data_IF_116686723030
#
_entry.id   IF_116686723030
#
_cell.length_a   1.000
_cell.length_b   1.000
_cell.length_c   1.000
_cell.angle_alpha   90.00
_cell.angle_beta   90.00
_cell.angle_gamma   90.00
#
_symmetry.space_group_name_H-M   'P 1'
#
loop_
_entity.id
_entity.type
_entity.pdbx_description
1 polymer ?
#
# COMPACT_ATOMS: atom_id res chain seq x y z
N UNK A 1 84.87 72.58 18.10
CA UNK A 1 84.73 71.32 18.81
C UNK A 1 83.57 70.89 18.50
N UNK A 2 83.86 69.41 18.36
CA UNK A 2 82.37 68.22 17.95
C UNK A 2 81.39 68.06 17.36
N UNK A 3 81.29 67.72 15.90
CA UNK A 3 80.94 67.69 15.04
C UNK A 3 79.77 66.02 15.64
N UNK A 4 78.75 66.14 15.37
CA UNK A 4 77.67 65.25 15.28
C UNK A 4 77.24 64.61 14.11
N UNK A 5 77.71 63.79 13.55
CA UNK A 5 77.53 63.05 11.93
C UNK A 5 75.96 62.67 12.08
N UNK A 6 74.31 63.16 11.53
CA UNK A 6 73.46 62.38 11.02
C UNK A 6 73.26 61.31 9.90
N UNK A 7 73.21 59.57 10.79
CA UNK A 7 72.56 58.88 9.66
C UNK A 7 71.40 59.00 9.21
N UNK A 8 70.67 59.05 7.99
CA UNK A 8 69.64 58.81 7.47
C UNK A 8 69.48 57.44 7.41
N UNK A 9 68.56 56.94 8.30
CA UNK A 9 67.64 55.62 7.53
C UNK A 9 66.71 55.55 6.41
N UNK A 10 66.86 55.47 5.05
CA UNK A 10 65.41 55.04 4.10
C UNK A 10 64.62 53.65 4.82
N UNK A 11 63.50 53.89 5.47
CA UNK A 11 62.95 52.84 5.65
C UNK A 11 61.77 52.83 4.61
N UNK A 12 62.12 51.58 3.97
CA UNK A 12 60.91 50.78 2.80
C UNK A 12 60.28 50.37 3.46
N UNK A 13 58.98 50.97 2.69
CA UNK A 13 57.54 50.25 3.54
C UNK A 13 57.25 49.13 2.31
N UNK A 14 57.49 47.99 3.20
CA UNK A 14 56.59 46.91 2.67
C UNK A 14 55.41 46.72 2.64
N UNK A 15 54.60 47.09 1.39
CA UNK A 15 53.35 46.76 1.50
C UNK A 15 52.51 45.63 1.38
N UNK A 16 51.83 45.08 2.29
CA UNK A 16 51.99 43.25 2.00
C UNK A 16 50.18 43.54 1.39
N UNK A 17 50.17 43.32 -0.01
CA UNK A 17 48.63 43.22 -0.03
C UNK A 17 48.03 41.63 0.06
N UNK A 18 47.50 41.70 1.70
CA UNK A 18 46.17 40.89 1.94
C UNK A 18 45.46 40.86 0.80
N UNK A 19 45.25 40.04 0.12
CA UNK A 19 44.12 39.51 -0.83
C UNK A 19 43.38 38.84 0.24
N UNK A 20 42.12 39.19 0.89
CA UNK A 20 41.24 39.09 1.72
C UNK A 20 40.04 37.89 0.57
N UNK A 21 40.48 36.46 0.62
CA UNK A 21 39.79 35.66 -0.06
C UNK A 21 38.51 36.09 0.87
N UNK A 22 37.09 36.68 0.42
CA UNK A 22 35.65 36.73 0.83
C UNK A 22 35.67 35.31 0.24
N UNK A 23 35.66 34.14 1.22
CA UNK A 23 34.67 32.84 0.87
C UNK A 23 33.48 33.26 1.10
N UNK A 24 33.01 33.60 0.14
CA UNK A 24 31.27 33.98 0.51
C UNK A 24 30.70 32.44 0.74
N UNK A 25 30.60 31.97 1.27
CA UNK A 25 30.13 31.04 2.10
C UNK A 25 28.27 31.22 2.13
N UNK A 26 28.13 30.96 0.23
CA UNK A 26 26.85 30.45 0.22
C UNK A 26 26.31 29.36 0.77
N UNK A 27 25.64 29.56 2.25
CA UNK A 27 25.07 28.51 2.12
C UNK A 27 23.93 27.73 1.11
N UNK A 28 24.32 26.73 0.64
CA UNK A 28 22.92 26.25 -0.25
C UNK A 28 22.00 26.51 -0.05
N UNK A 29 21.29 27.54 -0.74
CA UNK A 29 20.00 27.60 -1.25
C UNK A 29 19.13 26.21 -0.31
N UNK A 30 18.04 26.66 0.71
CA UNK A 30 17.65 25.25 0.89
C UNK A 30 16.95 24.80 -0.04
N UNK A 31 17.29 23.20 -0.74
CA UNK A 31 16.41 23.01 -1.56
C UNK A 31 15.34 22.90 -1.18
N UNK A 32 14.11 23.57 -1.92
CA UNK A 32 12.72 23.10 -1.77
C UNK A 32 12.53 21.93 -1.51
N UNK A 33 11.60 21.24 -0.42
CA UNK A 33 11.29 20.01 -0.60
C UNK A 33 10.48 19.53 -1.20
N UNK A 34 10.16 18.53 -1.88
CA UNK A 34 9.00 18.41 -2.71
C UNK A 34 8.02 17.46 -1.26
N UNK A 35 6.68 18.10 -0.33
CA UNK A 35 5.73 17.39 -0.03
C UNK A 35 5.18 16.64 -0.75
N UNK A 36 5.06 15.20 -0.07
CA UNK A 36 4.14 14.20 -0.29
C UNK A 36 3.16 13.48 1.00
N UNK A 37 1.98 13.92 0.62
CA UNK A 37 0.88 12.94 1.80
C UNK A 37 1.40 12.05 1.86
N UNK A 38 1.05 11.46 2.53
CA UNK A 38 0.75 9.47 3.52
C UNK A 38 -0.93 9.78 4.28
N UNK A 39 -1.39 8.80 3.98
CA UNK A 39 -1.99 8.84 5.49
C UNK A 39 -2.28 7.15 4.88
N UNK A 40 -2.94 6.63 6.49
CA UNK A 40 -3.43 5.38 6.34
C UNK A 40 -3.59 4.82 8.13
N UNK A 41 -3.85 3.73 8.42
CA UNK A 41 -4.03 3.30 9.87
C UNK A 41 -3.46 2.69 10.08
N UNK A 42 -2.30 3.63 10.70
CA UNK A 42 -0.99 3.68 11.93
C UNK A 42 -1.93 2.88 13.23
N UNK A 43 -2.77 3.13 13.86
CA UNK A 43 -3.37 2.56 14.91
C UNK A 43 -4.87 1.90 14.34
N UNK A 44 -5.65 1.51 15.51
CA UNK A 44 -6.61 0.90 15.19
C UNK A 44 -6.47 -0.94 14.27
N UNK A 45 -7.69 -1.35 14.03
CA UNK A 45 -7.97 -2.56 13.70
C UNK A 45 -7.35 -3.54 13.11
N UNK A 46 -6.84 -2.44 12.00
CA UNK A 46 -6.13 -2.33 10.55
C UNK A 46 -4.60 -1.75 10.39
N UNK A 47 -4.54 -1.57 12.03
CA UNK A 47 -2.56 -0.74 12.06
C UNK A 47 -1.56 -1.40 11.43
N UNK A 48 -1.79 -2.59 10.85
CA UNK A 48 -0.14 -3.81 10.49
C UNK A 48 -0.40 -3.13 9.05
N UNK A 49 -1.33 -3.21 7.85
CA UNK A 49 -1.63 -2.00 6.85
C UNK A 49 -0.74 -0.93 6.72
N UNK A 50 -1.32 0.27 7.33
CA UNK A 50 -1.10 1.48 7.64
C UNK A 50 0.94 1.43 7.85
N UNK A 51 1.25 0.83 9.09
CA UNK A 51 3.14 0.64 9.58
C UNK A 51 3.23 -0.20 8.21
N UNK A 52 2.93 -1.52 7.93
CA UNK A 52 3.39 -1.69 6.58
C UNK A 52 3.83 -1.08 5.24
N UNK A 53 2.76 -0.12 4.73
CA UNK A 53 2.60 0.70 3.80
C UNK A 53 3.84 1.50 4.09
N UNK A 54 3.76 2.38 5.29
CA UNK A 54 4.71 3.37 5.60
C UNK A 54 6.39 2.71 5.71
N UNK A 55 6.69 1.77 5.94
CA UNK A 55 7.86 1.28 6.14
C UNK A 55 8.45 0.73 4.19
N UNK A 56 7.17 0.56 3.61
CA UNK A 56 7.53 0.48 2.10
C UNK A 56 7.92 2.05 1.32
N UNK A 57 7.07 2.95 2.03
CA UNK A 57 7.08 4.14 1.48
C UNK A 57 8.32 4.81 1.86
N UNK A 58 8.67 4.69 2.73
CA UNK A 58 9.64 4.96 3.75
C UNK A 58 11.30 4.97 3.08
N UNK A 59 11.27 3.36 2.73
CA UNK A 59 12.13 2.99 2.32
C UNK A 59 12.67 3.49 0.93
N UNK A 60 11.41 3.45 -0.19
CA UNK A 60 11.73 3.70 -1.30
C UNK A 60 12.20 5.51 -1.47
N UNK A 61 11.37 6.17 -0.16
CA UNK A 61 11.78 7.80 -0.80
C UNK A 61 13.43 7.58 -0.04
N UNK A 62 13.81 7.49 1.11
CA UNK A 62 15.01 6.89 1.35
C UNK A 62 16.27 6.71 0.48
N UNK A 63 15.75 5.75 -0.54
CA UNK A 63 16.56 5.43 -1.85
C UNK A 63 16.43 6.43 -2.70
N UNK A 64 15.57 7.08 -2.89
CA UNK A 64 15.33 7.91 -4.16
C UNK A 64 16.25 9.49 -3.56
N UNK A 65 16.13 10.05 -2.32
CA UNK A 65 16.60 10.95 -1.72
C UNK A 65 17.99 10.82 -1.79
N UNK A 66 18.69 9.29 -1.56
CA UNK A 66 20.38 9.03 -1.45
C UNK A 66 20.64 9.60 -2.86
N UNK A 67 20.17 9.00 -3.70
CA UNK A 67 20.64 9.66 -5.09
C UNK A 67 19.97 10.56 -5.72
N UNK A 68 20.13 11.78 -4.87
CA UNK A 68 19.48 13.39 -5.32
C UNK A 68 18.04 13.65 -4.90
N UNK A 69 16.83 12.81 -4.76
CA UNK A 69 15.19 12.64 -4.61
C UNK A 69 14.85 13.03 -6.60
N UNK A 70 13.91 14.01 -6.74
CA UNK A 70 13.50 13.88 -7.75
C UNK A 70 14.08 15.64 -7.99
N UNK A 71 13.92 15.93 -9.36
CA UNK A 71 14.06 17.53 -9.84
C UNK A 71 15.19 18.47 -9.37
N UNK A 72 15.95 17.78 -8.96
CA UNK A 72 16.95 18.54 -7.54
C UNK A 72 16.91 18.71 -6.41
N UNK A 73 15.82 18.09 -6.08
CA UNK A 73 14.65 18.40 -4.49
C UNK A 73 14.89 17.29 -3.93
N UNK A 74 14.88 17.24 -2.40
CA UNK A 74 14.93 16.31 -1.45
C UNK A 74 13.71 16.32 -1.46
N UNK A 75 12.15 14.58 -1.39
CA UNK A 75 11.30 14.45 -0.67
C UNK A 75 10.55 14.37 0.15
N UNK A 76 10.09 14.85 0.92
CA UNK A 76 9.32 14.67 2.43
C UNK A 76 8.36 14.37 2.48
N UNK A 77 8.11 13.23 3.18
CA UNK A 77 6.74 12.43 3.42
C UNK A 77 6.20 12.94 5.05
N UNK A 78 4.87 13.52 4.61
CA UNK A 78 4.05 13.66 5.67
C UNK A 78 2.95 12.69 6.02
N UNK A 79 3.36 11.82 6.97
CA UNK A 79 2.74 10.81 7.20
C UNK A 79 1.59 11.18 8.64
N UNK A 80 -0.01 10.88 8.26
CA UNK A 80 -1.03 11.30 9.13
C UNK A 80 -2.15 9.81 9.18
N UNK A 81 -2.01 9.42 10.87
CA UNK A 81 -2.62 8.13 10.98
C UNK A 81 -4.07 8.38 11.41
N UNK A 82 -5.05 7.77 10.39
CA UNK A 82 -6.47 7.76 9.91
C UNK A 82 -7.24 6.48 10.85
N UNK A 83 -6.09 6.14 11.77
CA UNK A 83 -7.01 4.86 12.70
C UNK A 83 -7.99 4.12 12.03
N UNK A 84 -7.95 3.91 10.85
CA UNK A 84 -8.50 2.48 10.13
C UNK A 84 -10.27 3.35 9.83
N UNK A 85 -10.34 4.62 10.04
CA UNK A 85 -11.41 5.22 10.07
C UNK A 85 -12.10 6.24 8.51
N UNK A 86 -13.11 5.65 7.93
CA UNK A 86 -12.93 6.99 6.79
C UNK A 86 -13.16 8.59 7.00
N UNK A 87 -14.30 9.03 8.69
CA UNK A 87 -14.09 10.14 9.09
C UNK A 87 -13.04 11.01 9.23
N UNK A 88 -11.78 9.82 9.80
CA UNK A 88 -10.45 10.92 10.30
C UNK A 88 -10.04 10.36 8.69
N UNK A 89 -9.78 9.93 7.93
CA UNK A 89 -9.49 9.90 6.50
C UNK A 89 -9.94 11.08 5.71
N UNK A 90 -10.74 11.51 6.16
CA UNK A 90 -11.11 12.92 5.27
C UNK A 90 -10.46 14.27 6.06
N UNK A 91 -10.36 13.98 7.77
CA UNK A 91 -9.90 14.90 8.14
C UNK A 91 -8.47 14.97 7.71
N UNK A 92 -7.88 14.07 7.83
CA UNK A 92 -6.15 14.10 7.41
C UNK A 92 -5.53 14.42 6.27
N UNK A 93 -6.43 13.96 5.53
CA UNK A 93 -5.98 14.55 3.90
C UNK A 93 -6.68 15.99 3.52
N UNK A 94 -7.67 16.72 4.55
CA UNK A 94 -7.97 17.67 4.40
C UNK A 94 -6.85 18.77 5.02
N UNK A 95 -6.10 18.22 6.10
CA UNK A 95 -5.07 18.68 6.42
C UNK A 95 -3.81 18.84 5.71
N UNK A 96 -3.43 17.65 5.03
CA UNK A 96 -2.43 17.45 4.29
C UNK A 96 -2.85 18.39 3.28
N UNK A 97 -3.85 18.80 2.57
CA UNK A 97 -4.12 19.97 1.39
C UNK A 97 -4.25 20.87 1.39
N UNK A 98 -5.00 20.89 2.86
CA UNK A 98 -4.83 22.95 3.15
C UNK A 98 -4.35 23.38 3.58
N UNK A 99 -3.47 22.78 4.65
CA UNK A 99 -2.53 23.54 5.67
C UNK A 99 -0.90 23.01 5.18
N UNK A 100 -0.58 21.36 5.05
CA UNK A 100 0.83 21.22 4.47
C UNK A 100 1.16 21.28 3.05
N UNK A 101 -0.36 21.60 2.18
CA UNK A 101 -0.01 21.77 0.66
C UNK A 101 0.76 21.15 0.18
N UNK A 102 0.70 19.64 0.15
CA UNK A 102 1.29 18.41 -0.34
C UNK A 102 1.22 18.61 -2.16
N UNK A 103 2.44 18.02 -2.68
CA UNK A 103 1.94 18.09 -4.51
C UNK A 103 0.78 16.81 -4.80
N UNK A 104 1.16 15.19 -3.56
CA UNK A 104 0.09 13.91 -4.40
C UNK A 104 -0.10 13.81 -2.57
N UNK A 105 -0.71 12.44 -2.92
CA UNK A 105 -1.09 12.19 -1.62
C UNK A 105 -0.92 10.40 -1.57
N UNK A 106 -0.65 9.79 -0.85
CA UNK A 106 -0.35 8.21 -0.70
C UNK A 106 -1.39 7.59 0.39
N UNK A 107 -1.73 6.43 -0.40
CA UNK A 107 -3.08 6.10 0.69
C UNK A 107 -4.29 5.58 0.31
N UNK A 108 -5.36 5.42 0.76
CA UNK A 108 -4.97 4.52 1.68
C UNK A 108 -5.25 2.86 1.37
N UNK A 109 -5.26 2.51 2.26
CA UNK A 109 -5.06 0.60 1.86
C UNK A 109 -6.51 -0.15 1.66
N UNK A 110 -7.36 0.81 2.83
CA UNK A 110 -8.93 0.20 3.47
C UNK A 110 -9.71 1.22 2.26
N UNK A 111 -10.57 0.32 1.04
CA UNK A 111 -11.35 1.08 0.17
C UNK A 111 -12.22 2.31 1.02
N UNK A 112 -12.88 1.93 1.70
CA UNK A 112 -13.68 2.90 2.54
C UNK A 112 -12.87 4.42 2.87
N UNK A 113 -11.76 4.19 3.69
CA UNK A 113 -11.10 5.32 3.18
C UNK A 113 -10.52 6.02 2.48
N UNK A 114 -10.21 5.48 1.79
CA UNK A 114 -10.21 5.91 0.11
C UNK A 114 -10.72 6.66 -0.34
N UNK A 115 -12.25 5.68 -0.49
CA UNK A 115 -13.28 6.76 -1.40
C UNK A 115 -14.12 7.37 0.15
N UNK A 116 -13.62 7.63 1.13
CA UNK A 116 -13.86 8.94 2.23
C UNK A 116 -13.39 9.93 1.70
N UNK A 117 -12.04 9.98 1.21
CA UNK A 117 -10.55 11.02 1.08
C UNK A 117 -10.62 11.25 -0.59
N UNK A 118 -10.92 10.06 -1.71
CA UNK A 118 -10.59 11.09 -2.80
C UNK A 118 -11.60 12.38 -2.97
N UNK A 119 -12.45 12.40 -2.83
CA UNK A 119 -13.46 13.78 -3.31
C UNK A 119 -12.81 14.96 -3.21
N UNK A 120 -12.01 14.97 -1.42
CA UNK A 120 -11.29 16.24 -1.14
C UNK A 120 -10.16 16.13 -2.39
N UNK A 121 -9.34 14.88 -2.68
CA UNK A 121 -8.37 15.44 -3.55
C UNK A 121 -8.29 15.25 -4.65
N UNK A 122 -9.57 14.35 -5.76
CA UNK A 122 -10.49 15.45 -6.73
C UNK A 122 -11.14 17.00 -6.60
N UNK A 123 -11.37 17.17 -5.79
CA UNK A 123 -11.54 18.72 -6.33
C UNK A 123 -10.77 19.97 -5.85
N UNK A 124 -9.78 19.29 -5.00
CA UNK A 124 -8.67 19.78 -4.79
C UNK A 124 -7.76 20.00 -5.73
N UNK A 125 -7.82 18.72 -6.59
CA UNK A 125 -7.29 18.79 -7.96
C UNK A 125 -5.71 18.08 -7.34
N UNK A 126 -5.42 17.67 -6.48
CA UNK A 126 -4.04 16.89 -5.87
C UNK A 126 -4.25 15.47 -6.31
N UNK A 127 -3.27 14.78 -6.93
CA UNK A 127 -2.98 13.43 -7.18
C UNK A 127 -3.17 12.45 -6.22
N UNK A 128 -4.01 11.90 -5.87
CA UNK A 128 -3.94 10.56 -4.72
C UNK A 128 -3.46 9.10 -5.91
N UNK A 129 -2.90 8.29 -5.04
CA UNK A 129 -2.45 7.11 -5.94
C UNK A 129 -2.67 6.20 -4.09
N UNK A 130 -3.66 5.34 -4.33
CA UNK A 130 -3.99 4.26 -3.57
C UNK A 130 -3.01 2.95 -3.51
N UNK A 131 -1.58 2.24 -2.54
CA UNK A 131 -0.99 1.17 -3.00
C UNK A 131 -2.17 -0.11 -2.96
N UNK A 132 -3.26 -0.12 -2.31
CA UNK A 132 -3.75 -1.40 -2.07
C UNK A 132 -5.64 -1.66 -2.12
N UNK A 133 -6.07 -0.36 -2.09
CA UNK A 133 -7.53 0.12 -2.14
C UNK A 133 -8.14 -0.98 -3.56
N UNK A 134 -8.86 -1.91 -3.64
CA UNK A 134 -8.91 -2.83 -4.77
C UNK A 134 -10.45 -2.87 -4.71
N UNK A 135 -11.01 -1.73 -4.19
CA UNK A 135 -12.82 -1.25 -4.80
C UNK A 135 -12.91 -0.63 -5.94
N UNK A 136 -13.49 -0.95 -7.14
CA UNK A 136 -13.33 -0.18 -8.52
C UNK A 136 -14.00 1.08 -8.38
N UNK A 137 -14.96 1.13 -7.40
CA UNK A 137 -15.48 2.75 -7.25
C UNK A 137 -14.41 3.77 -6.77
N UNK A 138 -13.12 3.37 -6.43
CA UNK A 138 -11.99 4.42 -5.46
C UNK A 138 -11.71 5.14 -6.53
N UNK A 139 -11.14 4.78 -8.05
CA UNK A 139 -10.63 5.47 -9.34
C UNK A 139 -12.00 5.91 -10.05
N UNK A 140 -13.43 5.29 -9.76
CA UNK A 140 -14.24 6.42 -10.22
C UNK A 140 -14.94 7.55 -10.12
N UNK A 141 -14.33 7.76 -8.46
CA UNK A 141 -14.51 9.21 -8.47
C UNK A 141 -13.69 10.53 -9.10
N UNK A 142 -12.79 10.16 -9.54
CA UNK A 142 -12.24 11.17 -10.63
C UNK A 142 -11.13 10.84 -11.34
N UNK A 143 -10.54 11.87 -12.31
CA UNK A 143 -9.16 11.74 -12.77
C UNK A 143 -7.93 11.98 -12.55
N UNK A 144 -7.99 12.31 -11.06
CA UNK A 144 -6.75 12.62 -10.40
C UNK A 144 -6.89 11.64 -9.18
N UNK A 145 -7.45 10.19 -9.07
CA UNK A 145 -7.39 9.21 -8.27
C UNK A 145 -6.71 8.19 -8.70
N UNK A 146 -6.04 7.69 -8.59
CA UNK A 146 -5.38 6.49 -9.44
C UNK A 146 -4.76 5.11 -8.40
N UNK A 147 -4.76 4.17 -8.87
CA UNK A 147 -4.05 3.00 -7.54
C UNK A 147 -2.98 2.08 -8.43
N UNK A 148 -2.11 1.25 -7.73
CA UNK A 148 -1.10 0.60 -8.63
C UNK A 148 -1.50 -0.69 -7.87
N UNK A 149 -2.69 -1.39 -7.26
CA UNK A 149 -3.20 -2.65 -7.17
C UNK A 149 -4.08 -3.25 -8.39
N UNK A 150 -4.37 -4.45 -8.19
CA UNK A 150 -5.29 -4.99 -9.02
C UNK A 150 -6.86 -4.57 -8.26
N UNK A 151 -7.79 -4.78 -9.07
CA UNK A 151 -9.20 -4.49 -8.58
C UNK A 151 -9.84 -5.83 -8.06
N UNK A 152 -10.86 -5.48 -7.19
CA UNK A 152 -11.92 -7.09 -7.01
C UNK A 152 -12.46 -7.38 -7.75
N UNK A 153 -13.20 -6.92 -9.17
CA UNK A 153 -13.52 -7.86 -10.51
C UNK A 153 -12.40 -9.11 -10.55
N UNK A 154 -10.85 -8.63 -10.70
CA UNK A 154 -9.97 -9.67 -11.03
C UNK A 154 -10.20 -11.11 -9.23
N UNK A 155 -9.56 -10.09 -8.41
CA UNK A 155 -9.40 -10.70 -7.05
C UNK A 155 -10.42 -11.33 -7.18
N UNK A 156 -12.21 -11.49 -7.24
CA UNK A 156 -12.90 -12.06 -7.22
C UNK A 156 -13.78 -13.38 -8.16
N UNK A 157 -12.82 -13.03 -8.79
CA UNK A 157 -12.48 -13.84 -10.21
C UNK A 157 -11.20 -15.23 -10.45
N UNK A 158 -10.22 -14.68 -10.15
CA UNK A 158 -9.41 -15.32 -9.14
C UNK A 158 -9.50 -16.51 -7.94
N UNK A 159 -10.44 -16.16 -7.27
CA UNK A 159 -10.32 -16.81 -6.27
C UNK A 159 -11.97 -17.69 -6.51
N UNK A 160 -12.57 -17.03 -7.24
CA UNK A 160 -13.72 -18.12 -7.26
C UNK A 160 -13.00 -19.19 -8.78
N UNK A 161 -12.31 -19.21 -9.42
CA UNK A 161 -11.62 -19.71 -10.20
C UNK A 161 -10.69 -21.19 -9.10
N UNK A 162 -10.03 -20.28 -8.30
CA UNK A 162 -9.17 -21.67 -7.23
C UNK A 162 -10.13 -22.23 -6.47
N UNK A 163 -11.04 -22.15 -6.42
CA UNK A 163 -12.12 -22.55 -5.47
C UNK A 163 -12.31 -23.57 -5.92
N UNK A 164 -13.53 -23.58 -7.59
CA UNK A 164 -13.91 -24.52 -8.41
C UNK A 164 -12.58 -25.08 -8.95
N UNK A 165 -11.18 -24.86 -9.93
CA UNK A 165 -10.61 -25.37 -10.27
C UNK A 165 -9.47 -25.98 -9.52
N UNK A 166 -9.03 -25.49 -8.51
CA UNK A 166 -7.78 -26.56 -7.83
C UNK A 166 -8.47 -26.79 -6.17
N UNK A 167 -9.29 -26.26 -5.74
CA UNK A 167 -10.17 -27.09 -4.70
C UNK A 167 -11.00 -27.83 -4.87
N UNK A 168 -11.40 -27.57 -6.32
CA UNK A 168 -12.87 -28.75 -6.70
C UNK A 168 -14.16 -28.40 -5.56
N UNK A 169 -13.99 -27.53 -5.30
CA UNK A 169 -15.24 -27.66 -4.13
C UNK A 169 -16.49 -27.01 -4.87
N UNK A 170 -17.84 -27.21 -5.14
CA UNK A 170 -19.23 -26.46 -5.38
C UNK A 170 -20.00 -25.54 -4.45
N UNK A 171 -19.78 -26.01 -3.66
CA UNK A 171 -20.45 -25.57 -2.02
C UNK A 171 -20.27 -24.76 -1.44
N UNK A 172 -20.24 -22.64 -1.38
CA UNK A 172 -19.54 -21.82 -0.89
C UNK A 172 -20.29 -21.19 0.06
N UNK A 173 -19.94 -20.76 0.87
CA UNK A 173 -20.47 -20.08 1.82
C UNK A 173 -20.01 -18.67 2.42
N UNK A 174 -20.57 -17.58 1.76
CA UNK A 174 -19.86 -16.14 2.14
C UNK A 174 -20.28 -15.59 3.64
N UNK A 175 -19.16 -15.19 3.85
CA UNK A 175 -19.27 -14.24 5.54
C UNK A 175 -18.49 -12.92 5.58
N UNK A 176 -19.51 -11.98 5.27
CA UNK A 176 -18.58 -10.45 4.57
C UNK A 176 -19.31 -9.47 5.91
N UNK A 177 -18.29 -8.11 6.08
CA UNK A 177 -18.38 -7.14 6.21
C UNK A 177 -19.52 -6.19 5.89
N UNK A 178 -20.58 -5.79 6.13
CA UNK A 178 -21.50 -5.04 5.81
C UNK A 178 -21.04 -3.78 5.79
N UNK A 179 -19.95 -3.34 6.70
CA UNK A 179 -19.38 -1.78 6.96
C UNK A 179 -18.38 -1.34 5.86
N UNK A 180 -17.91 -2.44 5.42
CA UNK A 180 -16.72 -2.40 4.67
C UNK A 180 -17.03 -2.72 2.83
N UNK A 181 -16.87 -1.34 2.04
CA UNK A 181 -16.54 -0.99 0.50
C UNK A 181 -15.87 -2.35 0.23
N UNK A 182 -14.93 -2.58 0.68
CA UNK A 182 -13.86 -3.65 0.11
C UNK A 182 -14.95 -5.19 -0.03
N UNK A 183 -15.15 -5.38 1.07
CA UNK A 183 -15.85 -6.91 1.73
C UNK A 183 -17.16 -6.91 0.86
N UNK A 184 -17.84 -6.28 0.41
CA UNK A 184 -18.84 -5.93 0.34
C UNK A 184 -18.85 -6.19 -1.33
N UNK A 185 -18.29 -5.40 -1.80
CA UNK A 185 -17.92 -5.57 -3.16
C UNK A 185 -16.76 -7.05 -3.55
N UNK A 186 -15.55 -7.48 -3.25
CA UNK A 186 -14.83 -8.97 -3.43
C UNK A 186 -16.19 -9.77 -3.06
N UNK A 187 -16.87 -9.82 -2.03
CA UNK A 187 -17.73 -10.72 -2.17
C UNK A 187 -19.03 -10.98 -3.02
N UNK A 188 -19.42 -9.84 -3.82
CA UNK A 188 -19.92 -9.74 -4.81
C UNK A 188 -19.40 -10.51 -6.23
N UNK A 189 -18.39 -10.12 -6.47
CA UNK A 189 -17.88 -10.24 -7.75
C UNK A 189 -17.15 -11.77 -7.52
N UNK A 190 -16.80 -12.31 -6.12
CA UNK A 190 -16.61 -13.68 -6.30
C UNK A 190 -18.13 -14.79 -6.42
N UNK A 191 -19.05 -14.31 -5.72
CA UNK A 191 -20.52 -14.96 -5.91
C UNK A 191 -20.71 -15.34 -7.30
N UNK A 192 -20.51 -13.83 -8.26
CA UNK A 192 -21.27 -13.73 -9.72
C UNK A 192 -20.38 -14.75 -10.38
N UNK A 193 -18.98 -14.52 -10.32
CA UNK A 193 -18.24 -15.23 -10.75
C UNK A 193 -17.97 -16.83 -10.48
N UNK A 194 -18.07 -16.88 -9.41
CA UNK A 194 -18.56 -18.31 -8.90
C UNK A 194 -19.50 -19.30 -9.25
N UNK A 195 -20.61 -18.89 -9.26
CA UNK A 195 -21.90 -19.21 -10.02
C UNK A 195 -22.01 -19.55 -11.52
N UNK A 196 -21.06 -18.23 -12.08
CA UNK A 196 -20.94 -18.15 -13.50
C UNK A 196 -20.24 -19.68 -14.21
N UNK A 197 -19.30 -20.11 -12.99
CA UNK A 197 -18.38 -21.17 -13.00
C UNK A 197 -19.24 -22.47 -13.04
N UNK A 198 -20.69 -22.48 -12.50
CA UNK A 198 -21.10 -23.33 -12.29
C UNK A 198 -21.15 -23.98 -10.39
N UNK A 199 -20.65 -23.02 -9.75
CA UNK A 199 -21.28 -23.08 -8.00
C UNK A 199 -22.05 -22.76 -7.59
N UNK A 200 -22.20 -23.09 -6.68
CA UNK A 200 -23.51 -23.18 -5.65
C UNK A 200 -23.22 -21.87 -4.44
N UNK A 201 -23.35 -21.09 -4.40
CA UNK A 201 -23.48 -19.98 -3.01
C UNK A 201 -24.98 -20.81 -2.14
N UNK A 202 -24.30 -21.68 -1.08
CA UNK A 202 -24.98 -21.98 0.31
C UNK A 202 -25.52 -21.05 1.21
N UNK A 203 -24.95 -19.92 1.26
CA UNK A 203 -25.39 -19.16 2.77
C UNK A 203 -24.49 -17.69 2.28
N UNK A 204 -25.16 -16.57 2.43
CA UNK A 204 -24.69 -15.48 2.51
C UNK A 204 -25.07 -14.39 3.53
N UNK A 205 -24.14 -14.85 4.34
CA UNK A 205 -23.83 -13.75 5.73
C UNK A 205 -23.02 -12.82 5.86
N UNK A 206 -23.50 -12.04 6.81
CA UNK A 206 -22.93 -10.97 7.33
C UNK A 206 -22.59 -10.52 9.12
N UNK A 207 -21.48 -9.33 8.93
CA UNK A 207 -20.98 -8.98 10.77
C UNK A 207 -20.60 -8.07 9.95
N UNK A 208 -20.37 -6.99 10.87
CA UNK A 208 -20.05 -5.41 11.16
C UNK A 208 -18.71 -5.42 11.59
N UNK A 209 -17.83 -4.24 11.20
CA UNK A 209 -16.80 -4.33 11.41
C UNK A 209 -16.24 -3.96 12.85
N UNK A 210 -15.46 -4.75 13.83
CA UNK A 210 -15.32 -4.80 15.21
C UNK A 210 -16.54 -5.89 15.81
N UNK A 211 -17.26 -6.61 15.37
CA UNK A 211 -17.62 -7.98 15.92
C UNK A 211 -16.69 -8.68 16.46
N UNK A 212 -17.03 -9.45 17.57
CA UNK A 212 -15.89 -10.33 18.63
C UNK A 212 -16.69 -11.98 18.55
N UNK A 213 -18.27 -11.69 18.20
CA UNK A 213 -18.76 -13.14 17.91
C UNK A 213 -19.76 -13.44 16.95
N UNK A 214 -18.85 -14.54 15.99
CA UNK A 214 -19.40 -14.66 14.73
C UNK A 214 -20.26 -15.74 14.81
N UNK A 215 -21.03 -16.38 16.35
CA UNK A 215 -21.37 -18.09 15.97
C UNK A 215 -22.90 -18.15 15.66
N UNK A 216 -23.90 -17.20 15.35
CA UNK A 216 -24.90 -16.88 14.87
C UNK A 216 -24.88 -17.28 13.32
N UNK A 217 -24.02 -16.15 12.78
CA UNK A 217 -23.76 -16.59 11.62
C UNK A 217 -22.92 -17.91 11.18
N UNK A 218 -21.95 -18.40 11.66
CA UNK A 218 -21.57 -19.61 11.28
C UNK A 218 -22.13 -21.04 11.90
N UNK A 219 -22.82 -20.93 12.76
CA UNK A 219 -23.76 -21.88 12.97
C UNK A 219 -25.03 -22.08 11.29
N UNK A 220 -25.89 -20.88 10.89
CA UNK A 220 -26.17 -20.56 9.79
C UNK A 220 -25.81 -21.37 8.82
N UNK A 221 -23.56 -20.63 8.27
CA UNK A 221 -23.24 -21.14 7.49
C UNK A 221 -23.25 -22.79 7.64
N UNK A 222 -22.38 -23.22 8.90
CA UNK A 222 -22.52 -24.56 8.94
C UNK A 222 -24.23 -25.55 8.61
N UNK A 223 -24.97 -25.40 8.42
CA UNK A 223 -26.16 -26.09 8.50
C UNK A 223 -26.60 -26.12 7.50
N UNK A 224 -26.35 -25.38 6.18
CA UNK A 224 -25.68 -25.52 4.98
C UNK A 224 -25.32 -26.28 3.94
N UNK A 225 -24.08 -26.98 5.28
CA UNK A 225 -23.17 -27.99 4.70
C UNK A 225 -22.09 -27.35 3.77
N UNK A 226 -21.80 -26.26 3.36
CA UNK A 226 -20.83 -25.84 2.65
C UNK A 226 -19.22 -26.68 2.49
N UNK A 227 -18.81 -26.36 1.89
CA UNK A 227 -17.57 -27.44 1.35
C UNK A 227 -16.03 -26.65 1.31
N UNK A 228 -16.37 -24.78 1.31
CA UNK A 228 -15.67 -23.79 1.90
C UNK A 228 -16.56 -22.46 2.32
N UNK A 229 -15.47 -22.04 2.71
CA UNK A 229 -16.52 -20.05 2.84
C UNK A 229 -15.59 -19.43 2.66
N UNK A 230 -15.77 -18.35 2.33
CA UNK A 230 -15.10 -17.35 1.19
C UNK A 230 -15.33 -15.96 2.35
N UNK A 231 -14.64 -15.46 2.73
CA UNK A 231 -14.41 -14.43 3.87
C UNK A 231 -13.68 -13.40 3.08
N UNK A 232 -14.26 -12.32 2.34
CA UNK A 232 -13.73 -11.56 2.11
C UNK A 232 -13.74 -10.05 3.21
N UNK A 233 -12.69 -10.48 4.46
CA UNK A 233 -12.48 -9.27 5.24
C UNK A 233 -11.61 -9.19 5.53
N UNK A 234 -10.92 -8.19 6.84
CA UNK A 234 -9.77 -8.13 7.18
C UNK A 234 -8.78 -8.94 8.02
N UNK A 235 -7.81 -9.21 8.46
CA UNK A 235 -7.13 -9.87 9.14
C UNK A 235 -7.75 -10.12 10.66
N UNK A 236 -8.10 -8.89 11.35
CA UNK A 236 -8.61 -9.21 12.82
C UNK A 236 -9.57 -9.93 13.15
N UNK A 237 -10.89 -9.64 12.41
CA UNK A 237 -12.21 -10.50 12.35
C UNK A 237 -11.82 -11.47 11.55
N UNK A 238 -11.26 -11.85 10.36
CA UNK A 238 -10.86 -13.29 9.82
C UNK A 238 -10.46 -14.20 10.77
N UNK A 239 -9.03 -13.64 11.74
CA UNK A 239 -8.71 -14.71 12.56
C UNK A 239 -9.76 -15.36 13.26
N UNK A 240 -10.35 -14.41 14.04
CA UNK A 240 -11.69 -14.54 14.94
C UNK A 240 -12.53 -15.66 14.65
N UNK A 241 -12.98 -15.29 13.31
CA UNK A 241 -13.88 -16.09 12.38
C UNK A 241 -13.32 -17.55 11.99
N UNK A 242 -11.82 -17.63 12.04
CA UNK A 242 -11.43 -18.97 11.74
C UNK A 242 -11.49 -19.71 12.89
N UNK A 243 -11.16 -19.11 14.10
CA UNK A 243 -11.26 -19.73 15.56
C UNK A 243 -12.45 -20.62 15.83
N UNK A 244 -13.56 -19.41 15.60
CA UNK A 244 -14.70 -20.01 15.93
C UNK A 244 -15.67 -21.46 14.91
N UNK A 245 -14.96 -20.59 13.43
CA UNK A 245 -15.34 -22.22 12.66
C UNK A 245 -15.26 -22.75 12.75
N UNK A 246 -13.52 -23.50 13.48
CA UNK A 246 -13.24 -24.92 13.92
C UNK A 246 -13.73 -25.25 15.13
N UNK A 247 -13.97 -24.44 16.16
CA UNK A 247 -14.73 -24.65 17.23
C UNK A 247 -16.09 -25.52 17.25
N UNK A 248 -16.80 -24.56 15.92
CA UNK A 248 -18.46 -25.36 15.85
C UNK A 248 -17.85 -25.96 14.79
N UNK A 249 -17.21 -27.12 14.16
CA UNK A 249 -16.84 -28.28 13.01
C UNK A 249 -17.37 -27.88 11.79
N UNK A 250 -16.78 -26.80 11.40
CA UNK A 250 -16.71 -26.38 10.42
C UNK A 250 -15.14 -26.77 10.23
N UNK A 251 -15.28 -27.79 8.75
CA UNK A 251 -13.62 -28.02 8.59
C UNK A 251 -13.04 -27.75 7.06
N UNK A 252 -14.36 -27.00 6.43
CA UNK A 252 -13.51 -26.93 5.11
C UNK A 252 -12.71 -25.49 4.96
N UNK A 253 -11.63 -25.67 4.24
CA UNK A 253 -10.92 -24.18 4.18
C UNK A 253 -12.08 -22.79 4.19
N UNK A 254 -11.57 -21.78 4.49
CA UNK A 254 -11.81 -20.68 4.30
C UNK A 254 -10.85 -20.18 3.74
N UNK A 255 -11.43 -19.02 2.30
CA UNK A 255 -11.00 -18.26 1.53
C UNK A 255 -11.24 -16.53 1.54
N UNK A 256 -9.72 -16.02 1.42
CA UNK A 256 -10.11 -14.58 1.27
C UNK A 256 -9.35 -14.09 0.00
N UNK A 257 -9.24 -12.55 0.44
CA UNK A 257 -8.87 -11.83 -0.51
C UNK A 257 -7.08 -11.46 0.22
N UNK A 258 -6.75 -9.95 -0.34
CA UNK A 258 -5.30 -9.19 0.07
C UNK A 258 -5.46 -8.69 1.47
N UNK A 259 -6.80 -8.30 1.80
CA UNK A 259 -6.92 -8.55 2.98
C UNK A 259 -7.16 -8.71 4.15
N UNK A 260 -6.57 -10.23 4.26
CA UNK A 260 -5.59 -11.35 4.83
C UNK A 260 -4.24 -11.00 5.15
N UNK A 261 -3.77 -10.37 4.61
CA UNK A 261 -2.03 -10.25 4.76
C UNK A 261 -1.39 -9.30 5.34
N UNK A 262 -1.59 -9.97 6.85
CA UNK A 262 -0.78 -9.46 8.01
C UNK A 262 -0.35 -10.80 8.75
N UNK A 263 0.50 -10.44 9.75
CA UNK A 263 1.40 -11.31 10.26
C UNK A 263 0.07 -11.96 11.46
N UNK A 264 -0.32 -10.41 11.77
CA UNK A 264 -1.59 -10.41 13.36
C UNK A 264 -3.08 -11.77 12.71
N UNK A 265 -2.88 -11.83 11.43
CA UNK A 265 -3.54 -13.30 11.41
C UNK A 265 -3.23 -14.22 11.98
N UNK A 266 -2.02 -14.60 11.98
CA UNK A 266 -1.74 -16.15 12.26
C UNK A 266 -1.70 -15.94 14.08
N UNK A 267 -1.08 -14.84 14.55
CA UNK A 267 -1.34 -14.72 15.57
C UNK A 267 -2.65 -14.76 16.17
N UNK A 268 -3.53 -14.02 15.91
CA UNK A 268 -5.24 -13.88 16.29
C UNK A 268 -5.95 -15.73 15.94
N UNK A 269 -5.92 -16.03 14.97
CA UNK A 269 -6.51 -17.43 14.27
C UNK A 269 -5.78 -18.74 14.96
N UNK A 270 -4.25 -18.37 14.30
CA UNK A 270 -3.60 -19.45 15.10
C UNK A 270 -3.87 -20.75 13.52
N UNK A 271 -3.64 -22.14 14.60
CA UNK A 271 -3.59 -23.31 13.59
C UNK A 271 -5.24 -23.85 12.96
N UNK A 272 -6.02 -23.10 13.68
CA UNK A 272 -7.61 -22.64 12.88
C UNK A 272 -7.49 -22.06 11.13
N UNK A 273 -6.35 -21.32 10.89
CA UNK A 273 -5.87 -21.14 9.65
C UNK A 273 -5.35 -22.05 8.59
N UNK A 274 -4.85 -23.07 9.44
CA UNK A 274 -4.09 -24.27 8.74
C UNK A 274 -4.87 -25.10 7.09
N UNK A 275 -4.25 -24.77 6.32
CA UNK A 275 -5.07 -24.92 5.02
C UNK A 275 -6.08 -24.06 4.49
N UNK A 276 -6.45 -22.93 5.08
CA UNK A 276 -7.07 -21.61 4.49
C UNK A 276 -6.48 -21.21 2.83
N UNK A 277 -6.93 -20.17 2.25
CA UNK A 277 -6.53 -19.46 1.62
C UNK A 277 -6.50 -18.20 1.19
N UNK A 278 -5.80 -17.35 0.60
CA UNK A 278 -6.78 -15.89 0.04
C UNK A 278 -5.30 -15.63 -1.28
N UNK A 279 -6.02 -14.18 -2.19
CA UNK A 279 -5.18 -13.88 -2.72
C UNK A 279 -4.29 -12.46 -2.62
N UNK A 280 -3.36 -12.51 -2.88
CA UNK A 280 -2.29 -11.36 -2.83
C UNK A 280 -1.75 -10.78 -4.62
N UNK A 281 -1.26 -9.82 -3.67
CA UNK A 281 0.01 -8.93 -4.74
C UNK A 281 1.47 -9.45 -5.16
N UNK A 282 1.71 -10.39 -4.23
CA UNK A 282 2.96 -10.72 -4.55
C UNK A 282 3.17 -12.29 -3.03
N UNK A 283 4.32 -12.74 -3.28
CA UNK A 283 4.82 -13.92 -2.85
C UNK A 283 6.62 -13.15 -2.55
N UNK A 284 6.76 -13.43 -1.08
CA UNK A 284 8.25 -13.22 -0.55
C UNK A 284 8.95 -14.55 -1.01
N UNK A 285 8.38 -15.71 -1.83
CA UNK A 285 8.73 -16.72 -1.92
C UNK A 285 9.23 -17.09 -3.33
N UNK A 286 8.72 -16.07 -4.22
CA UNK A 286 9.09 -15.75 -5.45
C UNK A 286 10.63 -15.87 -5.91
N UNK A 287 11.20 -16.42 -6.58
CA UNK A 287 12.55 -16.40 -6.81
C UNK A 287 13.07 -15.13 -7.62
N UNK A 288 12.28 -14.33 -8.12
CA UNK A 288 12.60 -13.45 -9.17
C UNK A 288 13.24 -12.60 -8.16
N UNK A 289 14.14 -11.85 -9.40
CA UNK A 289 15.80 -10.94 -8.42
C UNK A 289 14.87 -9.74 -7.72
N UNK A 290 13.80 -8.89 -8.55
CA UNK A 290 13.50 -7.76 -8.60
C UNK A 290 12.53 -8.37 -6.63
N UNK A 291 11.90 -8.95 -6.50
CA UNK A 291 11.49 -9.55 -4.99
C UNK A 291 12.46 -9.86 -3.95
N UNK A 292 13.62 -10.69 -4.69
CA UNK A 292 14.61 -11.08 -3.35
C UNK A 292 15.77 -9.59 -3.31
N UNK A 293 15.80 -8.92 -4.25
CA UNK A 293 16.70 -7.72 -3.70
C UNK A 293 15.85 -7.43 -2.90
N UNK A 294 14.55 -6.95 -3.07
CA UNK A 294 13.45 -6.05 -2.56
C UNK A 294 13.33 -6.58 -0.73
N UNK A 295 13.54 -7.72 -0.05
CA UNK A 295 13.16 -8.71 0.53
C UNK A 295 15.05 -8.54 1.51
N UNK A 296 15.84 -8.89 0.61
CA UNK A 296 17.09 -8.54 1.62
C UNK A 296 16.96 -7.43 2.09
N UNK A 297 16.60 -6.03 1.06
CA UNK A 297 16.93 -5.33 1.37
C UNK A 297 15.74 -4.68 3.03
N UNK A 298 14.95 -4.53 2.84
CA UNK A 298 14.02 -4.66 3.45
C UNK A 298 14.46 -5.51 5.16
N UNK A 299 14.47 -6.50 5.08
CA UNK A 299 15.46 -7.49 5.62
C UNK A 299 16.14 -6.26 6.67
N UNK A 300 16.78 -6.09 5.75
CA UNK A 300 18.40 -5.48 6.06
C UNK A 300 17.95 -4.03 7.07
N UNK A 301 17.54 -3.47 6.95
CA UNK A 301 16.90 -2.37 7.19
C UNK A 301 16.01 -2.15 8.19
N UNK A 302 14.65 -3.63 8.26
CA UNK A 302 13.92 -3.71 9.80
C UNK A 302 14.32 -4.59 10.19
N UNK A 303 15.52 -5.04 10.58
CA UNK A 303 16.06 -5.50 11.89
C UNK A 303 15.81 -7.01 11.18
N UNK A 304 15.69 -8.11 10.47
CA UNK A 304 14.98 -9.05 9.88
C UNK A 304 13.64 -9.73 9.34
N UNK A 305 13.08 -8.18 9.79
CA UNK A 305 11.11 -8.27 9.40
C UNK A 305 11.36 -8.81 7.97
N UNK A 306 10.52 -9.58 7.60
CA UNK A 306 9.69 -10.04 6.32
C UNK A 306 8.95 -9.46 5.74
N UNK A 307 8.81 -8.61 4.38
CA UNK A 307 8.01 -7.85 4.16
C UNK A 307 6.62 -8.48 3.71
N UNK A 308 5.48 -7.76 3.83
CA UNK A 308 4.11 -8.27 3.93
C UNK A 308 3.66 -7.73 2.02
N UNK A 309 2.62 -7.94 2.01
CA UNK A 309 2.22 -7.22 0.42
C UNK A 309 2.25 -5.90 0.43
N UNK A 310 1.39 -5.07 1.49
CA UNK A 310 1.26 -3.36 1.82
C UNK A 310 2.91 -3.29 1.93
N UNK A 311 3.92 -3.58 2.39
CA UNK A 311 4.82 -3.32 2.23
C UNK A 311 5.66 -2.80 0.74
N UNK A 312 5.25 -3.70 -0.22
CA UNK A 312 5.64 -3.82 -1.39
C UNK A 312 5.18 -2.99 -2.12
N UNK A 313 3.63 -3.19 -2.21
CA UNK A 313 2.78 -1.94 -2.39
C UNK A 313 3.46 -0.71 -2.07
N UNK A 314 3.65 -0.27 -0.98
CA UNK A 314 4.10 1.00 -0.12
C UNK A 314 5.44 1.45 -1.06
N UNK A 315 6.17 0.19 -1.12
CA UNK A 315 7.39 0.80 -1.76
C UNK A 315 7.16 1.26 -3.11
N UNK A 316 6.65 0.24 -3.98
CA UNK A 316 6.06 0.81 -5.37
C UNK A 316 5.25 1.27 -5.68
N UNK A 317 4.48 1.82 -4.75
CA UNK A 317 3.75 3.28 -5.03
C UNK A 317 4.11 4.18 -4.94
N UNK A 318 4.92 4.57 -4.09
CA UNK A 318 6.30 5.39 -3.74
C UNK A 318 7.11 5.99 -4.86
N UNK A 319 7.77 4.95 -5.31
CA UNK A 319 8.36 4.93 -6.79
C UNK A 319 7.66 5.00 -8.30
N UNK A 320 6.17 4.85 -8.68
CA UNK A 320 5.89 5.17 -9.18
C UNK A 320 5.00 6.68 -9.70
N UNK A 321 4.81 6.94 -8.06
CA UNK A 321 4.41 8.78 -8.10
C UNK A 321 5.70 9.65 -8.60
N UNK A 322 6.66 9.05 -8.10
CA UNK A 322 8.55 9.98 -8.68
C UNK A 322 9.00 9.44 -9.21
N UNK A 323 8.70 8.10 -10.18
CA UNK A 323 8.72 8.53 -11.89
C UNK A 323 8.03 9.41 -12.78
N UNK A 324 6.34 9.55 -12.27
CA UNK A 324 5.27 10.28 -13.08
C UNK A 324 5.99 11.51 -13.07
N UNK A 325 6.25 12.57 -11.78
CA UNK A 325 7.08 13.68 -11.39
C UNK A 325 8.41 13.22 -12.08
N UNK A 326 9.25 12.50 -12.22
CA UNK A 326 10.22 12.80 -13.22
C UNK A 326 9.72 12.73 -14.92
N UNK A 327 8.60 12.28 -15.29
CA UNK A 327 8.66 12.12 -16.67
C UNK A 327 8.02 13.79 -17.03
N UNK A 328 6.84 13.86 -15.71
CA UNK A 328 6.14 15.42 -15.98
C UNK A 328 7.63 16.65 -16.02
N UNK A 329 8.95 16.36 -15.61
CA UNK A 329 9.60 17.48 -15.27
C UNK A 329 9.30 18.61 -14.27
N UNK A 330 8.36 18.06 -13.27
CA UNK A 330 7.37 18.83 -12.68
C UNK A 330 6.66 18.14 -11.05
N UNK A 331 6.68 19.13 -10.25
CA UNK A 331 5.83 18.75 -9.05
C UNK A 331 4.72 19.09 -9.06
N UNK A 332 4.09 19.73 -10.05
CA UNK A 332 2.62 20.22 -10.18
C UNK A 332 1.81 19.75 -10.12
N UNK A 333 0.73 19.21 -9.15
CA UNK A 333 -0.16 18.34 -9.77
C UNK A 333 -0.49 18.20 -10.86
N UNK A 334 -1.28 18.72 -11.41
CA UNK A 334 -2.05 18.36 -12.91
C UNK A 334 -0.94 17.72 -13.76
N UNK A 335 0.69 18.51 -13.77
CA UNK A 335 1.15 17.67 -14.70
C UNK A 335 1.87 16.08 -13.97
N UNK A 336 1.15 16.07 -12.85
CA UNK A 336 1.95 14.73 -12.33
C UNK A 336 0.92 13.83 -12.66
N UNK A 337 -0.55 14.30 -12.57
CA UNK A 337 -2.05 13.64 -12.69
C UNK A 337 -1.37 13.07 -14.54
N UNK A 338 -1.29 14.01 -15.47
CA UNK A 338 -0.69 13.83 -16.82
C UNK A 338 -0.11 12.56 -16.82
N UNK A 339 1.16 12.49 -16.22
CA UNK A 339 2.51 11.62 -15.93
C UNK A 339 1.87 10.16 -15.30
N UNK A 340 1.00 10.52 -14.35
CA UNK A 340 0.69 9.04 -13.81
C UNK A 340 -0.53 8.30 -14.93
N UNK A 341 -1.42 9.02 -15.11
CA UNK A 341 -2.05 8.61 -16.42
C UNK A 341 -1.40 8.06 -17.60
N UNK A 342 -0.25 7.97 -17.74
CA UNK A 342 0.53 7.50 -18.63
C UNK A 342 1.62 6.36 -18.65
N UNK A 343 1.62 6.13 -17.38
CA UNK A 343 2.20 4.54 -16.30
C UNK A 343 2.42 3.40 -17.08
N UNK A 344 3.39 2.94 -17.61
CA UNK A 344 2.84 1.66 -18.85
C UNK A 344 4.26 1.04 -18.48
N UNK A 345 4.43 -0.22 -17.56
CA UNK A 345 5.81 -1.36 -17.62
C UNK A 345 6.64 -0.56 -16.98
N UNK A 346 6.11 0.04 -15.67
CA UNK A 346 6.86 0.22 -14.92
C UNK A 346 7.18 -0.77 -13.66
N UNK A 347 8.81 -1.24 -13.89
CA UNK A 347 8.78 -2.44 -13.11
C UNK A 347 8.92 -2.35 -11.58
N UNK A 348 8.10 -2.63 -11.24
CA UNK A 348 7.78 -2.43 -9.49
C UNK A 348 8.12 -3.70 -9.02
N UNK A 349 8.25 -3.87 -7.85
CA UNK A 349 8.48 -5.34 -7.35
C UNK A 349 7.49 -6.11 -6.69
N UNK A 350 5.96 -5.35 -6.93
CA UNK A 350 5.17 -6.04 -7.53
C UNK A 350 4.07 -6.62 -8.40
N UNK A 351 5.44 -6.82 -9.55
CA UNK A 351 5.14 -7.03 -10.82
C UNK A 351 5.40 -5.71 -11.83
N UNK A 352 4.99 -5.85 -13.08
CA UNK A 352 4.73 -4.68 -14.08
C UNK A 352 3.96 -4.09 -13.48
N UNK A 353 4.30 -2.62 -13.77
CA UNK A 353 2.66 -1.80 -13.02
C UNK A 353 2.22 -1.16 -14.59
N UNK A 354 1.29 -1.62 -15.70
CA UNK A 354 0.41 -0.32 -16.14
C UNK A 354 -0.74 -0.18 -16.00
N UNK A 355 -1.23 1.35 -15.42
CA UNK A 355 -2.36 2.09 -15.55
C UNK A 355 -3.12 1.88 -17.32
N UNK A 356 -4.09 1.37 -16.98
CA UNK A 356 -5.50 1.19 -17.67
C UNK A 356 -6.19 2.70 -17.61
N UNK A 357 -7.16 3.23 -18.80
CA UNK A 357 -8.19 4.28 -19.21
C UNK A 357 -8.84 4.75 -17.82
N UNK A 358 -9.06 3.48 -17.08
CA UNK A 358 -9.71 3.70 -15.37
C UNK A 358 -8.32 4.00 -14.77
N UNK A 359 -7.56 4.07 -14.67
CA UNK A 359 -6.23 4.33 -13.61
C UNK A 359 -6.10 3.47 -12.89
N UNK A 360 -6.65 1.88 -13.42
CA UNK A 360 -6.32 1.12 -12.61
C UNK A 360 -4.71 0.08 -12.88
N UNK A 361 -4.64 -0.73 -12.09
CA UNK A 361 -2.94 -1.43 -12.74
C UNK A 361 -3.43 -2.33 -13.22
N UNK A 362 -3.21 -3.29 -13.86
CA UNK A 362 -3.47 -4.28 -14.94
C UNK A 362 -2.11 -5.35 -14.24
N UNK A 363 -2.44 -6.53 -13.59
CA UNK A 363 -1.31 -7.06 -13.03
C UNK A 363 -1.66 -8.41 -12.57
N UNK A 364 -1.20 -9.30 -12.34
CA UNK A 364 -1.42 -10.64 -11.70
C UNK A 364 -1.59 -10.47 -10.57
N UNK A 365 -2.06 -11.98 -10.05
CA UNK A 365 -2.19 -12.19 -8.50
C UNK A 365 -1.78 -13.41 -8.09
N UNK A 366 -1.37 -13.39 -7.06
CA UNK A 366 -1.12 -15.13 -6.68
C UNK A 366 -2.22 -15.45 -5.34
N UNK A 367 -2.50 -16.47 -5.73
CA UNK A 367 -2.92 -17.38 -4.13
C UNK A 367 -1.97 -18.07 -3.02
N UNK A 368 -2.21 -17.65 -1.99
CA UNK A 368 -1.23 -17.88 -1.21
C UNK A 368 -1.99 -18.97 0.16
N UNK A 369 -1.28 -20.24 0.78
CA UNK A 369 -2.13 -20.44 1.68
C UNK A 369 -1.33 -20.50 2.90
N UNK A 370 -2.32 -20.49 4.60
CA UNK A 370 -1.76 -20.08 5.33
C UNK A 370 -1.74 -21.98 6.22
N UNK A 371 -0.18 -21.94 6.19
CA UNK A 371 0.57 -22.95 6.51
C UNK A 371 1.60 -22.94 7.27
N UNK A 372 1.26 -23.49 8.94
CA UNK A 372 2.28 -23.39 10.01
C UNK A 372 2.53 -21.91 10.50
N UNK A 373 2.12 -20.80 9.82
CA UNK A 373 1.88 -19.55 10.69
C UNK A 373 2.88 -18.84 9.16
N UNK A 374 2.75 -19.61 8.13
CA UNK A 374 3.71 -19.24 7.22
C UNK A 374 2.47 -19.11 5.83
N UNK A 375 2.75 -17.87 5.23
CA UNK A 375 1.86 -17.56 3.50
C UNK A 375 2.50 -18.30 2.37
N UNK A 376 2.29 -19.36 2.46
CA UNK A 376 3.22 -19.90 1.34
C UNK A 376 2.25 -19.74 -0.20
N UNK A 377 3.44 -19.84 -0.92
CA UNK A 377 2.87 -19.37 -2.12
C UNK A 377 2.49 -20.97 -3.19
N UNK A 378 1.20 -21.11 -3.66
CA UNK A 378 0.21 -21.88 -3.88
C UNK A 378 0.05 -21.97 -5.66
N UNK A 379 0.02 -20.59 -5.99
CA UNK A 379 -0.19 -20.41 -7.09
C UNK A 379 0.05 -18.80 -8.45
N UNK A 380 0.38 -18.81 -9.04
CA UNK A 380 -0.10 -17.39 -9.82
C UNK A 380 -1.33 -17.36 -10.84
N UNK A 381 -2.07 -16.06 -10.60
CA UNK A 381 -2.99 -16.44 -11.88
C UNK A 381 -2.88 -15.11 -12.81
N UNK A 382 -3.04 -15.15 -13.94
CA UNK A 382 -2.46 -13.90 -14.82
C UNK A 382 -3.89 -13.05 -15.01
N UNK A 383 -4.18 -11.88 -15.31
CA UNK A 383 -5.13 -10.81 -15.90
C UNK A 383 -6.11 -11.26 -16.52
#
# INVERSE_FOLDING_TARGET
MKTRTAYKWMGGALIVLTLGFLACNKKPAGSEEILIGEYGAMTGSTATFGQSTHKGITMAIEELNATGGVLGKQIKILSEDDQGKPEEAQTVVTKLINKDRVSAILGEVASSNSLAAAPLCQQSRIPMVTPASTNPKVTQVGDYIFRICFIDPFQGKVMAKFAGNSLKVKKVAILRDIKSDYSMGLANFFKESFVANGGEIVADESYSAGDKDFNAQLTSIKSKNPEAVFVPGYYTEVGLIARQARKLGITGPLMGGDGWDSEKLWEIGGDALNGCFFSNHYSVDDPSPAIQNFVASFKKKYNGESPDAMSALGYDVAKVLVDAMRRANSDNPDSVRLALSKTSGYAGVTGAITLNESRDAVKPAVVLEVKDGKFAFKETVAP
#
